data_IF_920160714523
#
_entry.id   IF_920160714523
#
_cell.length_a   1.000
_cell.length_b   1.000
_cell.length_c   1.000
_cell.angle_alpha   90.00
_cell.angle_beta   90.00
_cell.angle_gamma   90.00
#
_symmetry.space_group_name_H-M   'P 1'
#
loop_
_entity.id
_entity.type
_entity.pdbx_description
1 polymer ?
#
# COMPACT_ATOMS: atom_id res chain seq x y z
N UNK A 1 -21.14 -57.17 -30.22
CA UNK A 1 -21.80 -58.15 -28.97
C UNK A 1 -22.21 -57.15 -28.04
N UNK A 2 -23.93 -56.86 -27.69
CA UNK A 2 -24.38 -57.75 -27.56
C UNK A 2 -24.58 -58.23 -26.14
N UNK A 3 -25.36 -57.19 -25.34
CA UNK A 3 -27.02 -57.21 -24.64
C UNK A 3 -27.00 -57.01 -22.97
N UNK A 4 -27.67 -56.78 -22.70
CA UNK A 4 -29.11 -56.26 -22.59
C UNK A 4 -29.79 -55.64 -21.58
N UNK A 5 -30.37 -54.57 -21.05
CA UNK A 5 -31.17 -54.15 -20.54
C UNK A 5 -32.08 -55.10 -19.09
N UNK A 6 -32.54 -54.78 -17.98
CA UNK A 6 -33.63 -54.68 -17.69
C UNK A 6 -34.25 -54.11 -16.50
N UNK A 7 -35.34 -53.91 -17.11
CA UNK A 7 -36.30 -52.43 -15.69
C UNK A 7 -37.25 -53.29 -14.85
N UNK A 8 -37.33 -53.03 -13.58
CA UNK A 8 -38.18 -53.13 -12.94
C UNK A 8 -38.78 -51.94 -12.41
N UNK A 9 -40.55 -51.54 -12.48
CA UNK A 9 -41.47 -50.84 -12.13
C UNK A 9 -41.85 -51.71 -10.91
N UNK A 10 -42.28 -50.99 -10.00
CA UNK A 10 -43.73 -51.40 -9.00
C UNK A 10 -43.51 -50.46 -8.02
N UNK A 11 -44.47 -50.04 -7.38
CA UNK A 11 -45.93 -49.75 -6.71
C UNK A 11 -46.47 -48.83 -5.83
N UNK A 12 -47.55 -48.00 -6.39
CA UNK A 12 -47.70 -47.33 -5.22
C UNK A 12 -48.50 -47.84 -3.77
N UNK A 13 -48.46 -47.36 -2.51
CA UNK A 13 -49.91 -47.53 -1.96
C UNK A 13 -49.82 -46.37 -0.82
N UNK A 14 -51.30 -45.85 -1.41
CA UNK A 14 -52.11 -45.13 -0.55
C UNK A 14 -52.36 -45.50 0.66
N UNK A 15 -52.92 -44.83 2.25
CA UNK A 15 -53.91 -44.64 2.58
C UNK A 15 -53.30 -43.58 4.41
N UNK A 16 -54.07 -43.85 4.88
CA UNK A 16 -55.50 -42.78 4.85
C UNK A 16 -55.33 -41.68 6.38
N UNK A 17 -56.57 -40.90 6.39
CA UNK A 17 -56.41 -39.89 7.45
C UNK A 17 -56.98 -40.53 8.72
N UNK A 18 -55.97 -39.96 9.77
CA UNK A 18 -57.07 -40.08 11.53
C UNK A 18 -57.13 -38.66 11.90
N UNK A 19 -57.98 -37.78 12.21
CA UNK A 19 -58.54 -36.94 12.39
C UNK A 19 -58.18 -36.86 13.96
N UNK A 20 -57.99 -36.64 14.96
CA UNK A 20 -58.16 -36.06 16.49
C UNK A 20 -58.02 -34.62 16.66
N UNK A 21 -58.79 -33.73 16.81
CA UNK A 21 -59.58 -32.68 17.55
C UNK A 21 -58.61 -32.47 18.83
N UNK A 22 -58.50 -31.39 19.57
CA UNK A 22 -58.51 -30.90 20.71
C UNK A 22 -57.50 -29.54 21.18
N UNK A 23 -58.43 -28.89 21.32
CA UNK A 23 -58.07 -27.69 22.26
C UNK A 23 -56.68 -26.63 22.74
N UNK A 24 -57.04 -25.43 21.82
CA UNK A 24 -56.79 -24.30 22.85
C UNK A 24 -55.80 -24.31 23.89
N UNK A 25 -54.90 -23.59 24.07
CA UNK A 25 -54.31 -22.65 24.87
C UNK A 25 -52.74 -21.50 24.50
N UNK A 26 -53.36 -20.27 24.71
CA UNK A 26 -52.40 -19.47 24.08
C UNK A 26 -51.05 -19.10 25.10
N UNK A 27 -50.08 -19.19 24.77
CA UNK A 27 -48.58 -18.48 25.18
C UNK A 27 -47.42 -18.87 24.25
N UNK A 28 -47.56 -18.47 22.89
CA UNK A 28 -46.56 -18.27 22.13
C UNK A 28 -45.80 -16.81 22.85
N UNK A 29 -44.64 -16.76 23.57
CA UNK A 29 -43.63 -15.74 24.02
C UNK A 29 -42.96 -15.44 22.35
N UNK A 30 -43.05 -13.90 22.24
CA UNK A 30 -42.43 -12.84 20.88
C UNK A 30 -40.97 -13.04 21.54
N UNK A 31 -40.19 -13.94 21.71
CA UNK A 31 -38.73 -13.92 21.48
C UNK A 31 -38.15 -14.24 20.37
N UNK A 32 -37.77 -13.50 19.31
CA UNK A 32 -36.95 -13.89 18.33
C UNK A 32 -36.98 -12.51 17.45
N UNK A 33 -37.78 -11.57 17.24
CA UNK A 33 -37.42 -10.53 16.45
C UNK A 33 -36.88 -9.48 16.48
N UNK A 34 -36.42 -9.23 18.07
CA UNK A 34 -35.61 -8.00 18.64
C UNK A 34 -34.67 -8.27 18.32
N UNK A 35 -33.91 -9.47 18.85
CA UNK A 35 -32.33 -10.34 19.03
C UNK A 35 -31.77 -9.89 17.31
N UNK A 36 -32.24 -10.17 16.08
CA UNK A 36 -32.22 -9.95 15.03
C UNK A 36 -31.66 -8.92 14.33
N UNK A 37 -32.66 -8.06 14.47
CA UNK A 37 -33.38 -7.33 14.20
C UNK A 37 -31.89 -6.03 14.99
N UNK A 38 -31.50 -6.04 15.80
CA UNK A 38 -30.32 -5.31 16.89
C UNK A 38 -29.07 -5.71 16.96
N UNK A 39 -28.78 -7.04 16.52
CA UNK A 39 -27.57 -7.49 16.26
C UNK A 39 -27.27 -7.11 14.13
N UNK A 40 -28.30 -6.99 13.66
CA UNK A 40 -28.00 -6.23 11.81
C UNK A 40 -28.57 -5.17 12.16
N UNK A 41 -28.51 -4.16 13.41
CA UNK A 41 -28.49 -2.73 13.38
C UNK A 41 -27.24 -2.49 13.77
N UNK A 42 -26.49 -3.31 14.68
CA UNK A 42 -25.13 -2.92 15.27
C UNK A 42 -24.37 -3.44 14.38
N UNK A 43 -24.32 -4.54 13.34
CA UNK A 43 -23.17 -4.88 12.39
C UNK A 43 -23.18 -4.03 11.72
N UNK A 44 -24.16 -3.18 11.67
CA UNK A 44 -24.54 -2.18 10.09
C UNK A 44 -23.69 -0.94 10.63
N UNK A 45 -24.27 -0.29 11.73
CA UNK A 45 -23.29 1.05 12.33
C UNK A 45 -21.86 0.40 12.68
N UNK A 46 -21.58 -0.34 13.27
CA UNK A 46 -20.26 -0.93 13.11
C UNK A 46 -19.26 -1.28 11.57
N UNK A 47 -19.93 -1.73 10.31
CA UNK A 47 -19.67 -1.48 9.78
C UNK A 47 -19.59 -0.30 8.52
N UNK A 48 -20.07 0.74 8.96
CA UNK A 48 -20.08 2.08 8.60
C UNK A 48 -18.99 2.60 9.03
N UNK A 49 -18.42 2.99 10.50
CA UNK A 49 -17.66 3.03 11.17
C UNK A 49 -16.30 2.63 10.88
N UNK A 50 -16.20 1.90 10.57
CA UNK A 50 -15.34 0.91 10.33
C UNK A 50 -13.99 1.54 8.56
N UNK A 51 -15.30 2.13 7.86
CA UNK A 51 -14.85 2.66 6.82
C UNK A 51 -15.91 3.64 6.61
N UNK A 52 -15.22 4.77 7.73
CA UNK A 52 -15.90 5.85 7.72
C UNK A 52 -15.21 7.00 6.62
N UNK A 53 -15.97 7.53 5.43
CA UNK A 53 -15.76 7.86 4.43
C UNK A 53 -14.92 7.13 3.25
N UNK A 54 -14.89 5.90 3.61
CA UNK A 54 -14.40 4.87 2.21
C UNK A 54 -15.49 4.06 1.74
N UNK A 55 -16.01 4.28 0.75
CA UNK A 55 -17.08 3.47 0.14
C UNK A 55 -16.48 2.58 -0.62
N UNK A 56 -16.90 0.94 -0.47
CA UNK A 56 -16.03 -0.68 -1.11
C UNK A 56 -17.24 -0.88 -2.14
N UNK A 57 -16.49 -1.32 -2.65
CA UNK A 57 -16.91 -2.10 -4.24
C UNK A 57 -16.85 -3.56 -4.01
N UNK A 58 -17.20 -4.34 -5.02
CA UNK A 58 -16.47 -5.63 -5.49
C UNK A 58 -15.81 -5.56 -6.86
N UNK A 59 -14.76 -5.86 -7.30
CA UNK A 59 -14.19 -6.02 -8.62
C UNK A 59 -14.98 -7.26 -9.49
N UNK A 60 -14.42 -7.23 -10.51
CA UNK A 60 -15.06 -8.08 -11.58
C UNK A 60 -15.09 -9.70 -11.18
N UNK A 61 -13.97 -9.92 -10.37
CA UNK A 61 -13.62 -11.01 -9.50
C UNK A 61 -14.48 -11.32 -8.20
N UNK A 62 -15.30 -10.42 -7.97
CA UNK A 62 -15.85 -10.56 -7.05
C UNK A 62 -15.04 -10.46 -5.50
N UNK A 63 -13.82 -9.81 -5.65
CA UNK A 63 -13.19 -9.47 -4.73
C UNK A 63 -13.46 -7.63 -4.22
N UNK A 64 -13.02 -8.17 -2.62
CA UNK A 64 -13.69 -6.58 -2.05
C UNK A 64 -12.67 -5.70 -2.25
N UNK A 65 -12.60 -4.58 -2.59
CA UNK A 65 -12.29 -3.32 -2.63
C UNK A 65 -12.33 -2.28 -2.60
N UNK A 66 -11.50 -0.59 -2.27
CA UNK A 66 -11.90 0.72 -2.06
C UNK A 66 -12.59 1.41 -3.45
N UNK A 67 -13.60 1.55 -3.37
CA UNK A 67 -14.40 1.97 -4.78
C UNK A 67 -13.35 3.70 -4.82
N UNK A 68 -13.37 3.44 -6.24
CA UNK A 68 -12.60 4.82 -7.31
C UNK A 68 -12.99 5.73 -6.91
N UNK A 69 -12.35 7.22 -5.82
CA UNK A 69 -13.20 8.48 -5.60
C UNK A 69 -12.57 9.60 -6.61
N UNK A 70 -12.71 10.55 -7.14
CA UNK A 70 -12.35 10.87 -8.18
C UNK A 70 -11.47 12.45 -7.51
N UNK A 71 -12.04 12.75 -6.29
CA UNK A 71 -11.92 13.84 -5.49
C UNK A 71 -10.93 13.62 -4.89
N UNK A 72 -10.50 12.45 -4.65
CA UNK A 72 -9.68 11.56 -3.17
C UNK A 72 -10.04 11.22 -2.04
N UNK A 73 -9.99 11.33 -1.04
CA UNK A 73 -10.18 10.73 0.16
C UNK A 73 -9.88 12.20 0.88
N UNK A 74 -9.19 11.69 2.44
CA UNK A 74 -9.21 12.89 3.60
C UNK A 74 -7.77 13.49 3.16
N UNK A 75 -7.63 14.69 3.69
CA UNK A 75 -6.52 15.59 3.57
C UNK A 75 -6.26 16.13 5.13
N UNK A 76 -4.66 15.98 4.94
CA UNK A 76 -3.41 16.88 5.85
C UNK A 76 -2.70 17.51 5.67
N UNK A 77 -2.44 18.66 6.25
CA UNK A 77 -1.50 19.54 5.97
C UNK A 77 0.10 19.28 5.78
N UNK A 78 0.49 18.99 5.21
CA UNK A 78 1.78 18.94 5.55
C UNK A 78 2.73 19.77 5.13
N UNK A 79 4.06 20.45 5.86
CA UNK A 79 4.05 21.91 5.39
C UNK A 79 3.82 22.40 4.68
N UNK A 80 2.48 22.72 4.85
CA UNK A 80 1.70 24.10 3.66
C UNK A 80 0.89 23.22 2.74
N UNK A 81 0.73 21.90 2.14
CA UNK A 81 0.11 21.43 1.22
C UNK A 81 -0.68 20.28 2.07
N UNK A 82 -1.58 20.49 1.04
CA UNK A 82 -2.84 19.38 1.31
C UNK A 82 -2.84 18.19 1.22
N UNK A 83 -1.93 17.41 1.20
CA UNK A 83 -1.44 15.84 1.45
C UNK A 83 -3.01 15.16 1.32
N UNK A 84 -3.31 14.40 0.42
CA UNK A 84 -4.11 13.27 0.29
C UNK A 84 -4.30 11.64 1.07
N UNK A 85 -4.88 11.59 2.05
CA UNK A 85 -4.64 9.58 2.40
C UNK A 85 -5.73 9.35 2.76
N UNK A 86 -6.12 7.78 2.76
CA UNK A 86 -7.29 6.48 3.10
C UNK A 86 -7.10 6.15 4.04
N UNK A 87 -7.84 6.57 4.95
CA UNK A 87 -8.11 5.81 6.38
C UNK A 87 -9.03 4.76 6.41
N UNK A 88 -8.80 3.63 7.10
CA UNK A 88 -10.22 2.54 7.55
C UNK A 88 -9.65 1.84 8.95
N UNK A 89 -10.81 1.65 9.52
CA UNK A 89 -10.66 0.72 10.96
C UNK A 89 -9.79 1.56 11.85
N UNK A 90 -10.28 3.09 11.90
CA UNK A 90 -9.59 4.07 13.08
C UNK A 90 -9.97 3.71 14.37
N UNK A 91 -11.37 3.09 14.40
CA UNK A 91 -11.98 2.61 15.58
C UNK A 91 -11.27 1.31 16.26
N UNK A 92 -10.72 0.65 15.81
CA UNK A 92 -9.97 -0.88 15.72
C UNK A 92 -8.78 -0.60 16.77
N UNK A 93 -8.87 -1.66 17.80
CA UNK A 93 -7.93 -1.73 18.53
C UNK A 93 -6.69 -2.34 18.54
N UNK A 94 -6.41 -2.67 17.29
CA UNK A 94 -5.10 -3.75 16.97
C UNK A 94 -3.93 -2.20 16.14
N UNK A 95 -3.35 -2.87 16.04
CA UNK A 95 -1.66 -2.04 16.24
C UNK A 95 -2.08 -1.02 14.30
N UNK A 96 -1.67 0.35 14.27
CA UNK A 96 -1.45 0.92 13.45
C UNK A 96 -0.58 0.13 12.08
N UNK A 97 -1.02 0.80 11.04
CA UNK A 97 -0.32 -0.01 9.44
C UNK A 97 -0.87 1.28 8.70
N UNK A 98 0.46 1.97 8.40
CA UNK A 98 0.99 2.88 7.15
C UNK A 98 1.65 2.73 6.09
N UNK A 99 0.60 2.58 4.69
CA UNK A 99 0.97 2.27 3.50
C UNK A 99 1.67 3.15 2.85
N UNK A 100 2.65 3.08 1.89
CA UNK A 100 3.19 3.77 1.10
C UNK A 100 3.58 3.40 -0.23
N UNK A 101 3.29 4.06 -1.40
CA UNK A 101 2.63 3.48 -2.97
C UNK A 101 4.81 3.92 -3.48
N UNK A 102 4.16 3.36 -4.70
CA UNK A 102 5.35 3.31 -5.49
C UNK A 102 5.43 4.39 -6.54
N UNK A 103 6.27 4.55 -7.40
CA UNK A 103 6.06 5.69 -8.64
C UNK A 103 5.32 5.56 -9.30
N UNK A 104 4.45 6.69 -9.83
CA UNK A 104 3.57 6.58 -10.58
C UNK A 104 2.17 6.57 -9.71
N UNK A 105 2.36 5.71 -8.78
CA UNK A 105 0.76 5.29 -7.72
C UNK A 105 0.50 6.32 -7.21
N UNK A 106 -0.67 5.77 -6.22
CA UNK A 106 -0.80 6.56 -4.74
C UNK A 106 -1.73 5.78 -3.77
N UNK A 107 -2.14 6.53 -2.89
CA UNK A 107 -2.73 5.74 -1.92
C UNK A 107 -4.08 4.60 -2.27
N UNK A 108 -4.88 4.89 -3.24
CA UNK A 108 -5.75 3.57 -3.50
C UNK A 108 -5.14 2.52 -4.66
N UNK A 109 -3.82 2.30 -5.21
CA UNK A 109 -2.91 1.41 -4.91
C UNK A 109 -3.10 0.22 -4.15
N UNK A 110 -3.64 0.56 -2.84
CA UNK A 110 -3.63 -0.58 -1.77
C UNK A 110 -4.88 -0.83 -1.42
N UNK A 111 -5.71 -0.23 -2.82
CA UNK A 111 -7.15 -0.68 -2.88
C UNK A 111 -7.81 -1.90 -2.09
N UNK A 112 -6.71 -3.17 -2.57
CA UNK A 112 -7.34 -4.39 -1.69
C UNK A 112 -6.85 -4.80 -0.51
N UNK A 113 -5.88 -4.20 -0.18
CA UNK A 113 -4.92 -4.47 1.23
C UNK A 113 -5.90 -3.47 2.45
N UNK A 114 -6.52 -1.97 2.20
CA UNK A 114 -7.03 -1.33 2.87
C UNK A 114 -8.08 -2.40 3.92
N UNK A 115 -9.26 -2.69 3.11
CA UNK A 115 -10.16 -3.46 3.54
C UNK A 115 -10.13 -4.55 4.19
N UNK A 116 -9.25 -5.70 3.85
CA UNK A 116 -8.25 -6.87 4.41
C UNK A 116 -7.97 -6.67 5.92
N UNK A 117 -7.55 -5.56 5.67
CA UNK A 117 -6.60 -5.11 6.72
C UNK A 117 -7.53 -4.47 8.07
N UNK A 118 -8.40 -3.65 8.08
CA UNK A 118 -9.13 -3.02 8.41
C UNK A 118 -10.35 -4.06 9.06
N UNK A 119 -10.72 -4.51 8.52
CA UNK A 119 -11.63 -6.32 9.07
C UNK A 119 -11.12 -6.92 9.41
N UNK A 120 -9.72 -7.33 9.97
CA UNK A 120 -8.86 -7.80 10.68
C UNK A 120 -8.17 -7.33 11.79
N UNK A 121 -9.01 -6.10 11.77
CA UNK A 121 -8.64 -5.40 13.05
C UNK A 121 -7.81 -4.37 13.52
N UNK A 122 -6.69 -4.36 12.28
CA UNK A 122 -5.45 -3.09 12.10
C UNK A 122 -6.39 -1.64 12.10
N UNK A 123 -5.70 -0.28 12.30
CA UNK A 123 -6.05 0.84 12.10
C UNK A 123 -5.24 1.08 10.59
N UNK A 124 -5.36 1.71 9.78
CA UNK A 124 -5.02 1.33 8.43
C UNK A 124 -4.94 2.93 7.64
N UNK A 125 -3.81 3.38 7.51
CA UNK A 125 -3.29 4.53 7.00
C UNK A 125 -2.82 4.66 5.47
N UNK A 126 -3.38 5.00 4.33
CA UNK A 126 -2.69 4.78 2.98
C UNK A 126 -2.28 6.51 2.19
N UNK A 127 -0.99 6.96 2.43
CA UNK A 127 -0.52 8.04 2.48
C UNK A 127 -0.60 8.50 0.42
N UNK A 128 -0.76 9.30 0.21
CA UNK A 128 -0.47 9.88 -1.21
C UNK A 128 0.80 10.71 -0.68
N UNK A 129 1.69 10.11 -1.29
CA UNK A 129 2.98 10.95 -0.95
C UNK A 129 2.90 12.51 -2.02
N UNK A 130 3.35 13.04 -1.59
CA UNK A 130 3.19 14.62 -2.32
C UNK A 130 3.77 14.60 -3.48
N UNK A 131 3.55 15.11 -4.67
CA UNK A 131 3.96 15.09 -5.57
C UNK A 131 3.07 13.86 -6.74
N UNK A 132 1.99 12.55 -5.92
CA UNK A 132 1.48 11.92 -6.25
C UNK A 132 0.05 12.28 -6.08
N UNK A 133 -0.68 10.72 -7.12
CA UNK A 133 -2.19 10.52 -6.64
C UNK A 133 -2.84 12.00 -6.45
N UNK A 134 -3.68 12.22 -5.50
CA UNK A 134 -4.09 13.61 -5.05
C UNK A 134 -3.87 14.18 -4.14
N UNK A 135 -2.47 13.99 -3.86
CA UNK A 135 -1.54 15.22 -3.05
C UNK A 135 -1.46 16.47 -4.28
N UNK A 136 -0.72 17.48 -4.02
CA UNK A 136 -0.76 18.48 -5.03
C UNK A 136 0.71 18.07 -5.53
N UNK A 137 0.85 18.62 -6.67
CA UNK A 137 1.76 18.53 -7.72
C UNK A 137 2.67 20.00 -7.76
N UNK A 138 3.73 19.66 -7.05
CA UNK A 138 4.75 21.48 -6.51
C UNK A 138 6.10 21.02 -7.02
N UNK A 139 6.85 22.12 -7.28
CA UNK A 139 8.21 21.96 -7.69
C UNK A 139 9.31 21.80 -6.38
N UNK A 140 9.36 20.82 -5.98
CA UNK A 140 10.04 20.27 -4.64
C UNK A 140 11.03 19.65 -5.15
N UNK A 141 11.80 19.66 -4.38
CA UNK A 141 13.15 18.68 -4.10
C UNK A 141 13.29 17.35 -3.64
N UNK A 142 12.42 16.82 -4.81
CA UNK A 142 12.11 14.75 -4.07
C UNK A 142 13.42 14.41 -4.15
N UNK A 143 13.35 13.50 -2.82
CA UNK A 143 14.29 12.57 -2.90
C UNK A 143 13.91 11.68 -1.80
N UNK A 144 14.54 10.33 -1.24
CA UNK A 144 14.18 9.36 -0.49
C UNK A 144 13.80 10.18 1.20
N UNK A 145 14.49 10.54 1.01
CA UNK A 145 14.63 11.53 2.51
C UNK A 145 13.48 12.18 2.80
N UNK A 146 13.11 13.02 1.43
CA UNK A 146 12.01 14.14 1.47
C UNK A 146 10.51 13.44 1.95
N UNK A 147 10.46 12.34 0.99
CA UNK A 147 9.46 11.11 1.10
C UNK A 147 9.50 10.62 2.70
N UNK A 148 10.52 10.24 3.25
CA UNK A 148 10.62 9.22 4.01
C UNK A 148 10.53 9.57 5.75
N UNK A 149 11.02 11.30 5.34
CA UNK A 149 10.29 12.65 6.59
C UNK A 149 8.78 12.45 6.22
N UNK A 150 7.76 12.65 5.83
CA UNK A 150 6.65 12.56 4.99
C UNK A 150 6.26 11.33 5.84
N UNK A 151 6.64 10.23 5.32
CA UNK A 151 6.35 8.49 5.97
C UNK A 151 5.87 8.98 7.64
N UNK A 152 7.29 9.70 8.30
CA UNK A 152 7.51 9.82 9.76
C UNK A 152 6.23 10.61 9.78
N UNK A 153 6.38 12.02 9.49
CA UNK A 153 5.39 12.78 10.06
C UNK A 153 3.74 12.70 10.09
N UNK A 154 3.76 11.85 8.83
CA UNK A 154 2.21 11.24 8.52
C UNK A 154 1.79 10.20 9.55
N UNK A 155 2.79 9.30 9.64
CA UNK A 155 2.31 8.32 10.76
C UNK A 155 2.11 8.52 12.40
N UNK A 156 2.95 9.80 12.35
CA UNK A 156 2.54 10.48 14.25
C UNK A 156 1.85 11.15 13.72
N UNK A 157 0.96 12.54 13.04
CA UNK A 157 0.34 13.30 13.58
C UNK A 157 -1.28 13.08 12.70
N UNK A 158 -1.07 11.99 11.95
CA UNK A 158 -2.02 11.45 11.33
C UNK A 158 -2.96 10.17 12.29
N UNK A 159 -2.08 9.10 11.91
CA UNK A 159 -2.23 7.70 12.52
C UNK A 159 -2.15 7.80 13.81
N UNK A 160 -1.32 8.51 14.75
CA UNK A 160 -1.03 8.62 15.68
C UNK A 160 0.20 7.90 16.32
N UNK A 161 0.84 7.61 15.62
CA UNK A 161 2.27 6.54 15.79
C UNK A 161 3.16 7.59 17.17
N UNK A 162 3.34 6.24 18.08
CA UNK A 162 4.20 7.11 19.62
C UNK A 162 5.10 5.89 19.71
N UNK A 163 5.83 6.26 20.95
CA UNK A 163 6.96 4.84 21.32
C UNK A 163 5.89 3.92 22.00
N UNK A 164 4.71 4.36 22.23
CA UNK A 164 3.90 3.36 22.95
C UNK A 164 2.70 2.60 22.17
N UNK A 165 2.10 3.40 20.86
CA UNK A 165 1.63 2.72 19.99
C UNK A 165 2.30 3.35 18.45
N UNK A 166 3.15 1.90 18.39
CA UNK A 166 4.12 2.03 17.34
C UNK A 166 3.10 1.75 15.75
N UNK A 167 3.67 2.01 14.74
CA UNK A 167 3.17 1.52 13.50
C UNK A 167 4.17 0.75 12.74
N UNK A 168 3.53 -0.07 12.46
CA UNK A 168 4.28 -1.07 11.50
C UNK A 168 4.03 -0.38 9.64
N UNK A 169 5.03 -0.16 8.97
CA UNK A 169 5.16 0.45 8.01
C UNK A 169 5.32 -0.21 6.32
N UNK A 170 4.67 -0.52 5.64
CA UNK A 170 4.29 -1.33 4.28
C UNK A 170 4.49 0.07 3.28
N UNK A 171 5.47 -0.73 2.42
CA UNK A 171 5.96 0.24 1.05
C UNK A 171 6.11 -0.27 0.07
N UNK A 172 5.64 -0.29 -1.09
CA UNK A 172 6.14 -0.38 -2.41
C UNK A 172 7.07 0.16 -3.08
N UNK A 173 8.42 -0.17 -3.51
CA UNK A 173 9.27 0.08 -4.81
C UNK A 173 9.38 1.14 -4.05
N UNK A 174 9.76 2.72 -5.05
CA UNK A 174 10.29 3.66 -3.87
C UNK A 174 9.87 4.13 -2.75
N UNK A 175 8.46 3.92 -2.78
CA UNK A 175 7.53 3.83 -1.30
C UNK A 175 8.34 2.75 0.06
N UNK A 176 8.92 2.05 -0.59
CA UNK A 176 9.43 1.14 0.36
C UNK A 176 11.13 1.18 1.04
N UNK A 177 11.62 2.09 0.24
CA UNK A 177 12.57 3.21 0.44
C UNK A 177 12.47 4.19 1.42
N UNK A 178 11.07 5.31 1.28
CA UNK A 178 10.39 6.18 1.89
C UNK A 178 9.97 5.25 3.34
N UNK A 179 9.68 4.29 3.05
CA UNK A 179 9.58 3.32 4.39
C UNK A 179 10.57 2.83 4.99
N UNK A 180 11.34 1.86 4.36
CA UNK A 180 12.79 1.96 4.96
C UNK A 180 13.65 2.86 5.66
N UNK A 181 13.41 4.44 4.91
CA UNK A 181 14.42 5.46 5.70
C UNK A 181 13.41 5.84 7.10
N UNK A 182 11.84 5.88 6.74
CA UNK A 182 11.19 6.22 8.24
C UNK A 182 11.38 5.45 9.35
N UNK A 183 11.65 4.45 9.12
CA UNK A 183 11.82 2.97 10.06
C UNK A 183 13.32 3.28 11.01
N UNK A 184 14.36 3.36 9.91
CA UNK A 184 15.67 3.20 10.28
C UNK A 184 15.75 4.65 11.07
N UNK A 185 15.05 5.94 10.48
CA UNK A 185 15.48 6.82 11.47
C UNK A 185 14.20 7.09 12.67
N UNK A 186 13.56 6.51 12.84
CA UNK A 186 12.85 6.85 13.30
C UNK A 186 12.07 5.20 14.48
N UNK A 187 13.15 4.44 14.61
CA UNK A 187 12.82 3.30 15.17
C UNK A 187 11.78 3.16 16.50
N UNK A 188 11.85 4.25 17.64
CA UNK A 188 10.95 4.70 18.57
C UNK A 188 9.60 3.96 17.99
N UNK A 189 9.50 4.72 17.04
CA UNK A 189 7.77 4.55 16.35
C UNK A 189 7.31 3.57 15.72
N UNK A 190 8.26 2.70 15.05
CA UNK A 190 8.31 1.56 14.41
C UNK A 190 8.27 0.19 14.85
N UNK A 191 6.77 -0.53 14.74
CA UNK A 191 6.87 -1.56 15.66
C UNK A 191 7.70 -2.97 14.15
N UNK A 192 7.89 -2.47 13.05
CA UNK A 192 7.76 -3.30 11.83
C UNK A 192 7.58 -2.66 10.33
N UNK A 193 8.67 -3.27 9.43
CA UNK A 193 9.01 -3.35 8.09
C UNK A 193 8.08 -3.64 7.43
N UNK A 194 7.59 -3.91 6.55
CA UNK A 194 7.49 -4.65 4.78
C UNK A 194 7.58 -3.58 3.91
N UNK A 195 8.90 -4.40 3.10
CA UNK A 195 9.01 -4.35 1.80
C UNK A 195 8.67 -5.10 0.95
N UNK A 196 7.76 -3.71 -0.12
CA UNK A 196 7.31 -4.69 -0.74
C UNK A 196 7.81 -4.68 -2.57
N UNK A 197 8.22 -5.65 -2.79
CA UNK A 197 9.34 -5.40 -4.24
C UNK A 197 10.24 -3.93 -4.16
N UNK A 198 11.04 -3.73 -3.25
CA UNK A 198 11.79 -2.99 -2.76
C UNK A 198 12.76 -2.35 -3.87
N UNK A 199 12.10 -0.70 -4.48
CA UNK A 199 13.43 -0.32 -5.31
C UNK A 199 14.51 -0.34 -4.02
N UNK A 200 15.74 -0.24 -4.56
CA UNK A 200 17.24 0.78 -3.70
C UNK A 200 18.38 -0.13 -4.68
N UNK A 201 19.36 0.57 -4.34
CA UNK A 201 20.37 -0.72 -4.81
C UNK A 201 20.97 -1.08 -2.98
N UNK A 202 21.02 -2.59 -3.00
CA UNK A 202 21.32 -3.39 -1.72
C UNK A 202 22.75 -3.65 -1.94
N UNK A 203 23.45 -3.34 -2.74
CA UNK A 203 24.85 -4.48 -2.82
C UNK A 203 25.48 -3.69 -1.53
N UNK A 204 26.67 -4.96 -1.54
CA UNK A 204 27.39 -4.82 -0.24
C UNK A 204 28.46 -3.53 -0.92
N UNK A 205 28.55 -2.32 0.02
CA UNK A 205 30.41 -1.58 -0.35
C UNK A 205 31.02 -2.22 -0.34
N UNK A 206 32.34 -2.06 -1.45
CA UNK A 206 33.28 -2.60 -1.19
C UNK A 206 33.75 -2.47 0.24
N UNK A 207 34.09 -3.59 1.10
CA UNK A 207 34.58 -3.16 2.45
C UNK A 207 34.40 -2.29 3.60
N UNK A 208 33.90 -2.59 4.85
CA UNK A 208 33.23 -0.94 5.70
C UNK A 208 35.36 -0.52 5.79
N UNK A 209 34.69 0.92 5.28
CA UNK A 209 35.84 1.67 6.11
C UNK A 209 35.67 2.14 7.47
N UNK A 210 36.95 2.57 8.11
CA UNK A 210 37.13 3.01 9.46
C UNK A 210 35.56 3.98 9.90
N UNK A 211 34.85 3.88 11.12
CA UNK A 211 33.96 4.24 11.88
C UNK A 211 32.98 4.71 10.66
N UNK A 212 31.71 3.79 10.85
CA UNK A 212 30.31 4.30 10.72
C UNK A 212 29.55 5.42 11.51
N UNK A 213 29.57 6.77 11.34
CA UNK A 213 28.74 7.74 11.82
C UNK A 213 27.52 6.89 12.10
N UNK A 214 26.47 6.92 12.81
CA UNK A 214 25.38 6.97 13.22
C UNK A 214 24.13 8.12 12.50
N UNK A 215 23.30 7.56 11.88
CA UNK A 215 21.84 8.51 10.85
C UNK A 215 22.27 9.68 11.40
N UNK A 216 21.63 9.46 12.67
CA UNK A 216 21.62 11.12 13.85
C UNK A 216 22.75 11.71 13.60
N UNK A 217 23.70 11.05 13.48
CA UNK A 217 25.13 12.07 13.34
C UNK A 217 25.58 12.75 12.29
N UNK A 218 25.24 11.81 11.07
CA UNK A 218 24.98 12.11 9.72
C UNK A 218 23.88 13.34 9.20
N UNK A 219 22.93 12.82 10.18
CA UNK A 219 21.11 14.45 9.74
C UNK A 219 22.05 15.03 10.20
N UNK A 220 22.29 15.65 11.28
CA UNK A 220 22.68 16.60 12.35
C UNK A 220 24.06 17.59 11.06
N UNK A 221 24.78 16.69 10.68
CA UNK A 221 25.93 17.48 9.81
C UNK A 221 25.09 18.05 8.62
N UNK A 222 24.62 17.52 7.90
CA UNK A 222 24.01 17.98 6.86
C UNK A 222 22.94 19.22 6.47
N UNK A 223 21.90 19.54 7.76
CA UNK A 223 21.19 20.64 7.87
C UNK A 223 22.26 22.14 7.56
N UNK A 224 23.66 21.99 8.10
CA UNK A 224 24.16 23.03 7.24
C UNK A 224 25.07 23.47 6.42
N UNK A 225 25.25 22.73 4.90
CA UNK A 225 25.27 22.48 3.97
C UNK A 225 24.11 23.31 2.64
N UNK A 226 23.38 23.33 3.28
CA UNK A 226 22.22 23.42 2.04
C UNK A 226 21.66 25.53 1.34
N UNK A 227 22.49 26.28 2.24
CA UNK A 227 22.99 27.47 1.35
C UNK A 227 24.31 28.17 0.51
N UNK A 228 24.75 27.00 -0.28
CA UNK A 228 25.31 28.04 -1.57
C UNK A 228 24.54 28.48 -2.92
N UNK A 229 24.18 29.48 -2.74
CA UNK A 229 23.91 30.17 -3.95
C UNK A 229 24.95 30.10 -5.28
N UNK A 230 24.43 28.78 -5.79
CA UNK A 230 25.70 28.61 -7.05
C UNK A 230 24.87 29.14 -8.22
N UNK A 231 25.70 30.46 -8.85
CA UNK A 231 25.43 30.63 -10.07
C UNK A 231 25.50 30.01 -11.21
N UNK A 232 24.03 29.67 -11.14
CA UNK A 232 23.83 28.90 -12.45
C UNK A 232 24.11 29.77 -13.90
N UNK A 233 25.60 28.73 -14.65
CA UNK A 233 25.95 28.64 -15.84
C UNK A 233 24.49 28.63 -16.91
N UNK A 234 25.00 29.95 -17.89
CA UNK A 234 23.82 29.51 -19.55
C UNK A 234 23.85 28.08 -19.58
N UNK A 235 24.86 27.38 -19.28
CA UNK A 235 25.24 25.95 -19.86
C UNK A 235 24.27 24.62 -19.54
N UNK A 236 24.13 25.42 -17.99
CA UNK A 236 22.86 24.69 -17.03
C UNK A 236 21.92 25.26 -16.77
N UNK A 237 20.98 26.37 -17.34
CA UNK A 237 19.99 26.35 -17.57
C UNK A 237 18.96 25.88 -19.13
N UNK A 238 20.29 25.86 -20.03
CA UNK A 238 19.98 25.17 -21.36
C UNK A 238 20.31 23.40 -21.12
N UNK A 239 20.74 23.11 -20.36
CA UNK A 239 20.39 21.48 -20.25
C UNK A 239 19.61 21.51 -19.02
N UNK A 240 19.05 22.04 -18.47
CA UNK A 240 17.64 21.87 -17.30
C UNK A 240 16.39 22.20 -18.60
N UNK A 241 16.93 23.26 -19.55
CA UNK A 241 15.34 23.02 -20.50
C UNK A 241 15.52 22.25 -21.42
N UNK A 242 16.67 21.12 -21.63
CA UNK A 242 16.36 19.96 -22.58
C UNK A 242 15.95 19.15 -21.96
N UNK A 243 16.66 19.03 -20.25
CA UNK A 243 15.79 17.89 -19.70
C UNK A 243 14.25 18.14 -19.58
N UNK A 244 13.90 19.00 -19.07
CA UNK A 244 11.98 19.44 -19.15
C UNK A 244 11.99 19.39 -20.24
N UNK A 245 12.14 19.69 -21.34
CA UNK A 245 11.54 18.86 -22.76
C UNK A 245 11.45 17.75 -22.62
N UNK A 246 12.22 16.65 -22.59
CA UNK A 246 13.08 15.27 -22.54
C UNK A 246 11.63 14.75 -21.86
N UNK A 247 11.89 15.32 -20.06
CA UNK A 247 10.70 14.63 -19.40
C UNK A 247 9.34 14.71 -19.82
N UNK A 248 8.98 15.87 -20.74
CA UNK A 248 7.76 16.43 -20.88
C UNK A 248 7.19 15.64 -21.92
N UNK A 249 8.05 15.15 -23.28
CA UNK A 249 7.76 13.93 -24.31
C UNK A 249 7.36 13.03 -23.45
N UNK A 250 8.31 12.56 -22.49
CA UNK A 250 8.49 11.18 -22.07
C UNK A 250 6.74 11.04 -20.85
N UNK A 251 6.62 11.80 -20.32
CA UNK A 251 4.96 12.05 -19.61
C UNK A 251 4.06 11.82 -20.84
N UNK A 252 4.18 12.74 -21.42
CA UNK A 252 2.70 12.76 -22.60
C UNK A 252 3.15 11.26 -23.20
N UNK A 253 3.69 10.68 -23.81
CA UNK A 253 4.11 9.16 -24.54
C UNK A 253 3.66 8.39 -22.90
N UNK A 254 4.35 8.21 -21.75
CA UNK A 254 3.20 7.12 -20.72
C UNK A 254 2.07 7.63 -20.42
N UNK A 255 1.14 8.77 -20.50
CA UNK A 255 0.06 8.67 -20.63
C UNK A 255 -0.53 8.44 -21.31
N UNK A 256 -0.69 8.31 -22.71
CA UNK A 256 -1.37 7.23 -23.55
C UNK A 256 -1.28 5.79 -23.66
N UNK A 257 -0.07 5.31 -22.57
CA UNK A 257 0.39 4.22 -22.34
C UNK A 257 0.10 3.31 -21.48
N UNK A 258 -0.37 3.97 -20.47
CA UNK A 258 -0.62 3.48 -18.79
C UNK A 258 -0.84 2.30 -18.80
N UNK A 259 -1.72 1.82 -19.59
CA UNK A 259 -2.40 0.54 -19.66
C UNK A 259 -1.14 -0.65 -20.31
N UNK A 260 -0.65 -0.35 -20.89
CA UNK A 260 0.83 -1.24 -21.48
C UNK A 260 1.69 -1.11 -20.92
N UNK A 261 2.11 0.44 -19.89
CA UNK A 261 3.39 0.03 -19.24
C UNK A 261 3.05 -0.68 -17.77
N UNK A 262 1.87 -0.59 -17.35
CA UNK A 262 1.36 -1.52 -15.99
C UNK A 262 1.29 -2.76 -16.54
N UNK A 263 0.97 -3.38 -17.55
CA UNK A 263 0.92 -4.46 -18.24
C UNK A 263 2.04 -5.31 -18.46
N UNK A 264 3.27 -4.57 -18.85
CA UNK A 264 4.39 -4.99 -18.46
C UNK A 264 4.95 -5.71 -17.01
N UNK A 265 3.81 -4.80 -15.39
CA UNK A 265 4.78 -5.11 -14.46
C UNK A 265 3.74 -5.96 -13.85
N UNK A 266 2.59 -6.22 -14.49
CA UNK A 266 1.77 -7.27 -13.59
C UNK A 266 1.49 -8.96 -14.26
N UNK A 267 1.51 -9.57 -13.25
CA UNK A 267 1.52 -11.16 -14.35
C UNK A 267 -0.29 -11.07 -14.45
N UNK A 268 -1.23 -10.61 -14.08
CA UNK A 268 -2.39 -10.23 -14.29
C UNK A 268 -2.52 -9.29 -14.55
N UNK A 269 -4.37 -9.40 -15.00
CA UNK A 269 -4.44 -8.28 -16.53
C UNK A 269 -4.56 -7.15 -15.47
N UNK A 270 -4.79 -6.12 -15.91
CA UNK A 270 -4.70 -4.78 -15.10
C UNK A 270 -5.58 -4.16 -15.20
N UNK A 271 -6.16 -4.10 -14.01
CA UNK A 271 -7.82 -2.84 -14.10
C UNK A 271 -7.66 -1.82 -14.70
N UNK A 272 -9.01 -1.57 -15.33
CA UNK A 272 -9.26 0.02 -15.92
C UNK A 272 -9.34 0.90 -15.04
N UNK A 273 -9.78 0.83 -13.68
CA UNK A 273 -10.08 1.47 -12.77
C UNK A 273 -8.73 1.97 -12.45
N UNK A 274 -8.03 1.21 -11.62
CA UNK A 274 -6.49 1.42 -11.57
C UNK A 274 -5.94 2.43 -12.80
N UNK A 275 -5.70 2.32 -14.01
CA UNK A 275 -5.81 2.69 -15.11
C UNK A 275 -6.24 4.67 -14.75
N UNK A 276 -7.42 4.35 -15.27
CA UNK A 276 -8.13 5.59 -14.65
C UNK A 276 -7.72 6.15 -13.31
N UNK A 277 -7.28 5.75 -12.41
CA UNK A 277 -6.81 6.29 -11.10
C UNK A 277 -5.89 7.29 -11.44
N UNK A 278 -4.54 6.74 -12.37
CA UNK A 278 -3.21 7.31 -12.55
C UNK A 278 -3.56 7.97 -13.65
N UNK A 279 -4.96 8.20 -14.50
CA UNK A 279 -4.77 9.15 -15.70
C UNK A 279 -5.92 10.24 -14.87
N UNK A 280 -6.48 9.82 -13.73
CA UNK A 280 -6.62 11.41 -13.21
C UNK A 280 -5.61 11.96 -12.35
N UNK A 281 -5.13 11.11 -11.97
CA UNK A 281 -3.89 12.18 -11.05
C UNK A 281 -2.70 12.82 -12.10
N UNK A 282 -2.76 12.27 -13.10
CA UNK A 282 -1.89 13.00 -14.93
C UNK A 282 -2.26 14.36 -15.16
N UNK A 283 -3.85 14.26 -14.83
CA UNK A 283 -4.59 15.47 -15.77
C UNK A 283 -4.18 16.72 -14.68
N UNK A 284 -3.91 16.79 -13.15
CA UNK A 284 -3.65 17.57 -12.68
C UNK A 284 -2.26 18.86 -13.36
N UNK A 285 -2.74 20.06 -13.32
CA UNK A 285 -2.05 21.15 -14.45
C UNK A 285 -0.49 20.65 -13.79
N UNK A 286 -0.51 20.88 -12.43
CA UNK A 286 1.49 20.54 -12.15
C UNK A 286 2.06 19.31 -12.38
N UNK A 287 1.38 18.63 -12.66
CA UNK A 287 1.87 16.71 -13.20
C UNK A 287 3.11 17.05 -13.84
N UNK A 288 2.96 17.52 -15.01
CA UNK A 288 4.20 17.75 -16.07
C UNK A 288 5.42 18.38 -14.96
N UNK A 289 5.37 19.41 -14.62
CA UNK A 289 6.34 19.91 -13.88
C UNK A 289 7.17 18.87 -12.69
N UNK A 290 6.16 18.36 -11.95
CA UNK A 290 6.13 17.48 -10.87
C UNK A 290 7.22 16.24 -11.50
N UNK A 291 6.46 15.90 -12.36
CA UNK A 291 7.35 14.40 -12.77
C UNK A 291 8.04 15.01 -13.81
N UNK A 292 8.80 15.96 -14.13
CA UNK A 292 10.54 16.28 -13.64
C UNK A 292 11.04 16.58 -12.82
N UNK A 293 10.39 17.22 -11.63
CA UNK A 293 11.41 17.19 -10.52
C UNK A 293 11.49 15.54 -9.87
N UNK A 294 10.50 14.40 -10.21
CA UNK A 294 10.39 13.38 -9.50
C UNK A 294 11.18 12.56 -10.36
N UNK A 295 11.94 12.63 -11.99
CA UNK A 295 12.76 11.96 -12.41
C UNK A 295 14.13 12.22 -12.14
N UNK A 296 14.25 13.42 -11.15
CA UNK A 296 15.56 13.61 -10.48
C UNK A 296 15.58 13.16 -9.22
N UNK A 297 14.24 12.44 -8.90
CA UNK A 297 14.75 12.07 -7.10
C UNK A 297 15.78 11.24 -7.04
N UNK A 298 16.35 10.19 -7.46
CA UNK A 298 17.00 9.20 -7.68
C UNK A 298 18.49 10.12 -7.18
N UNK A 299 18.32 10.95 -8.46
CA UNK A 299 20.00 11.59 -8.31
C UNK A 299 20.76 12.51 -6.63
N UNK A 300 18.95 12.94 -6.55
CA UNK A 300 19.15 13.57 -5.08
C UNK A 300 19.08 13.18 -4.09
N UNK A 301 18.99 11.60 -4.14
CA UNK A 301 18.74 10.97 -2.74
C UNK A 301 20.37 10.73 -2.26
N UNK A 302 20.61 10.73 -1.00
CA UNK A 302 21.76 10.86 -0.16
C UNK A 302 22.42 10.15 0.62
N UNK A 303 21.33 9.36 0.67
CA UNK A 303 21.10 8.39 1.65
C UNK A 303 21.42 7.04 0.87
N UNK A 304 22.02 5.50 1.32
CA UNK A 304 22.11 4.35 0.53
C UNK A 304 21.11 3.13 1.56
N UNK A 305 20.23 2.80 0.96
CA UNK A 305 19.55 1.84 1.16
C UNK A 305 20.06 0.80 1.79
N UNK A 306 21.19 0.41 1.44
CA UNK A 306 22.15 -1.16 1.98
C UNK A 306 22.31 -0.54 3.26
N UNK A 307 22.62 1.21 2.99
CA UNK A 307 23.67 1.22 4.72
C UNK A 307 22.03 1.35 5.79
N UNK A 308 20.80 2.30 5.47
CA UNK A 308 19.49 2.15 6.28
C UNK A 308 19.26 0.48 6.71
N UNK A 309 19.65 -0.31 5.82
CA UNK A 309 18.85 -1.29 5.70
C UNK A 309 19.93 -1.96 6.97
N UNK A 310 21.52 -1.94 7.20
CA UNK A 310 22.06 -2.76 7.80
C UNK A 310 21.92 -1.99 8.87
N UNK A 311 21.77 -0.73 9.29
CA UNK A 311 21.11 -0.07 10.89
C UNK A 311 19.85 -0.63 11.22
N UNK A 312 19.10 -1.11 10.44
CA UNK A 312 17.72 -1.42 11.08
C UNK A 312 17.52 -2.67 11.93
N UNK A 313 17.29 -2.54 13.20
CA UNK A 313 17.08 -3.74 14.08
C UNK A 313 15.94 -4.49 14.32
N UNK A 314 14.70 -3.58 14.00
CA UNK A 314 13.29 -4.12 13.68
C UNK A 314 12.83 -5.41 13.08
N UNK A 315 11.74 -5.38 13.22
CA UNK A 315 11.23 -6.41 12.52
C UNK A 315 10.77 -6.72 10.91
N UNK A 316 11.41 -7.32 9.70
CA UNK A 316 11.28 -6.92 8.42
C UNK A 316 10.55 -8.05 7.89
N UNK A 317 10.09 -8.10 7.08
CA UNK A 317 9.20 -8.99 5.67
C UNK A 317 10.04 -8.29 4.85
N UNK A 318 10.01 -9.53 3.71
CA UNK A 318 10.03 -8.98 1.93
C UNK A 318 8.76 -9.53 1.70
N UNK A 319 8.03 -9.26 1.08
CA UNK A 319 6.50 -9.17 0.17
C UNK A 319 6.88 -8.85 -0.88
N UNK A 320 6.83 -10.38 -1.91
CA UNK A 320 8.15 -10.26 -2.94
C UNK A 320 7.22 -10.99 -4.19
N UNK A 321 6.90 -10.18 -5.30
CA UNK A 321 6.30 -10.49 -6.76
C UNK A 321 6.65 -11.48 -7.48
N UNK A 322 7.14 -12.49 -7.34
CA UNK A 322 8.10 -13.51 -8.17
C UNK A 322 8.34 -12.97 -9.65
N UNK A 323 7.55 -12.65 -10.34
CA UNK A 323 7.31 -12.18 -11.99
C UNK A 323 7.71 -10.97 -11.93
N UNK A 324 7.88 -9.95 -10.96
CA UNK A 324 8.25 -8.74 -11.51
C UNK A 324 9.85 -8.38 -11.85
N UNK A 325 10.02 -8.02 -13.34
CA UNK A 325 11.12 -7.75 -14.18
C UNK A 325 11.73 -6.54 -13.88
N UNK A 326 11.56 -5.04 -12.87
CA UNK A 326 12.39 -4.60 -12.30
C UNK A 326 13.14 -4.95 -11.08
N UNK A 327 12.24 -5.33 -9.99
CA UNK A 327 12.72 -5.79 -8.86
C UNK A 327 12.80 -6.84 -8.67
N UNK A 328 13.54 -7.88 -9.63
CA UNK A 328 13.81 -9.42 -9.54
C UNK A 328 13.96 -10.10 -7.90
N UNK A 329 13.21 -11.38 -8.04
CA UNK A 329 13.76 -11.78 -6.86
C UNK A 329 15.43 -12.18 -6.10
N UNK A 330 16.00 -11.41 -7.11
CA UNK A 330 17.81 -11.59 -6.82
C UNK A 330 17.82 -10.54 -5.76
N UNK A 331 17.28 -8.95 -5.74
CA UNK A 331 17.07 -8.01 -4.96
C UNK A 331 16.60 -8.40 -4.26
N UNK A 332 15.72 -9.43 -3.70
CA UNK A 332 15.20 -9.92 -2.06
C UNK A 332 16.01 -10.73 -1.77
N UNK A 333 17.18 -11.73 -2.38
CA UNK A 333 18.37 -12.43 -1.61
C UNK A 333 19.05 -11.38 -1.39
N UNK A 334 19.37 -10.16 -1.97
CA UNK A 334 20.58 -9.36 -1.66
C UNK A 334 20.19 -8.64 -0.21
N UNK A 335 18.91 -8.50 -0.32
CA UNK A 335 18.23 -7.62 1.27
C UNK A 335 18.64 -8.89 2.10
N UNK A 336 18.51 -9.99 2.15
CA UNK A 336 18.49 -11.25 2.83
C UNK A 336 19.75 -11.44 3.19
N UNK A 337 20.67 -11.34 2.31
CA UNK A 337 22.11 -11.45 3.02
C UNK A 337 22.17 -10.66 4.05
N UNK A 338 21.90 -8.84 4.06
CA UNK A 338 21.63 -8.11 4.86
C UNK A 338 21.40 -8.58 6.06
N UNK A 339 20.19 -9.01 6.10
CA UNK A 339 19.11 -9.58 7.26
C UNK A 339 18.92 -10.70 6.99
N UNK A 340 19.44 -11.64 7.40
CA UNK A 340 18.87 -13.12 7.37
C UNK A 340 17.38 -13.55 8.18
N UNK A 341 17.76 -13.03 8.54
CA UNK A 341 15.91 -13.21 9.35
C UNK A 341 14.49 -12.32 9.26
N UNK A 342 14.87 -11.70 7.93
CA UNK A 342 13.81 -11.05 7.15
C UNK A 342 13.00 -12.46 6.50
N UNK A 343 11.26 -12.17 7.21
CA UNK A 343 10.69 -13.06 6.47
C UNK A 343 10.07 -13.15 5.32
N UNK A 344 10.69 -13.97 4.12
CA UNK A 344 10.26 -13.75 3.01
C UNK A 344 9.07 -14.36 2.96
N UNK A 345 8.22 -13.40 1.99
CA UNK A 345 6.82 -13.98 1.36
C UNK A 345 7.15 -14.05 -0.25
N UNK A 346 7.02 -15.29 -0.66
CA UNK A 346 6.99 -14.89 -2.39
C UNK A 346 5.69 -15.56 -2.66
N UNK A 347 5.45 -14.49 -3.33
CA UNK A 347 3.66 -14.46 -3.97
C UNK A 347 4.05 -14.28 -5.62
N UNK A 348 2.85 -15.51 -6.87
CA UNK A 348 2.56 -14.85 -7.93
C UNK A 348 2.15 -13.52 -8.11
N UNK A 349 2.93 -12.82 -8.95
CA UNK A 349 2.92 -11.75 -8.75
C UNK A 349 3.40 -10.97 -9.39
N UNK A 350 3.53 -9.51 -10.20
CA UNK A 350 4.46 -8.53 -10.74
C UNK A 350 5.17 -7.59 -9.44
N UNK A 351 5.53 -6.51 -10.38
CA UNK A 351 6.13 -5.14 -9.23
C UNK A 351 4.74 -4.91 -8.18
N UNK A 352 3.77 -5.02 -8.32
CA UNK A 352 3.16 -4.78 -7.28
C UNK A 352 2.17 -6.04 -6.75
N UNK A 353 2.61 -6.54 -6.16
CA UNK A 353 1.77 -8.44 -5.29
C UNK A 353 0.77 -7.54 -4.90
N UNK A 354 0.63 -6.65 -3.99
CA UNK A 354 -0.60 -6.07 -3.48
C UNK A 354 -1.84 -5.95 -3.82
N UNK A 355 -1.57 -5.48 -5.08
CA UNK A 355 -3.01 -4.87 -5.95
C UNK A 355 -3.10 -6.22 -7.24
N UNK A 356 -1.81 -6.90 -7.37
CA UNK A 356 -2.10 -7.79 -8.72
C UNK A 356 -2.30 -9.13 -7.95
N UNK A 357 -1.92 -9.90 -7.37
CA UNK A 357 -2.10 -10.82 -6.61
C UNK A 357 -2.87 -10.55 -5.28
N UNK A 358 -3.75 -9.79 -4.72
CA UNK A 358 -4.42 -9.51 -3.32
C UNK A 358 -4.04 -10.29 -1.87
N UNK A 359 -4.95 -11.52 -2.72
CA UNK A 359 -5.64 -12.50 -2.01
C UNK A 359 -4.28 -13.21 -0.85
N UNK A 360 -3.30 -13.62 -2.02
CA UNK A 360 -2.19 -14.27 -1.44
C UNK A 360 -1.12 -13.14 -1.16
N UNK A 361 -1.10 -12.04 -1.46
CA UNK A 361 -0.56 -10.53 -0.28
C UNK A 361 -0.72 -10.56 0.74
N UNK A 362 -2.34 -10.20 0.91
CA UNK A 362 -3.20 -9.95 2.16
C UNK A 362 -2.44 -10.94 3.28
N UNK A 363 -3.22 -12.39 2.79
CA UNK A 363 -3.00 -13.08 3.85
C UNK A 363 -0.88 -13.43 4.04
N UNK A 364 -0.14 -13.44 3.24
CA UNK A 364 1.19 -13.09 3.71
C UNK A 364 1.44 -11.92 4.72
N UNK A 365 0.78 -10.58 4.83
CA UNK A 365 0.95 -9.82 5.16
C UNK A 365 -0.06 -9.84 6.40
N UNK A 366 -1.25 -10.46 6.39
CA UNK A 366 -1.74 -10.57 7.71
C UNK A 366 -1.11 -11.81 8.82
N UNK A 367 -0.59 -12.55 7.89
CA UNK A 367 -0.01 -13.68 8.61
C UNK A 367 1.74 -13.32 9.66
N UNK A 368 2.33 -12.07 8.86
CA UNK A 368 3.53 -11.31 9.43
C UNK A 368 3.21 -10.90 10.40
N UNK A 369 1.95 -9.55 10.63
CA UNK A 369 1.59 -9.07 11.13
C UNK A 369 1.11 -9.80 12.20
N UNK A 370 0.37 -10.47 12.42
CA UNK A 370 -0.17 -11.42 13.91
C UNK A 370 0.69 -12.16 14.76
N UNK A 371 1.91 -12.19 13.91
CA UNK A 371 3.52 -12.66 14.50
C UNK A 371 4.26 -11.66 15.23
N UNK A 372 3.64 -10.38 14.82
CA UNK A 372 4.50 -9.11 15.42
C UNK A 372 4.34 -8.95 16.90
N UNK A 373 5.29 -8.82 18.06
CA UNK A 373 5.73 -8.97 19.41
C UNK A 373 5.11 -7.67 20.27
#
# INVERSE_FOLDING_TARGET
>A
MRSSASRARGRVARASAFRASTSMGPNARTVGRGRVATARATAVSAAETLFDGVELERDARGRERVALREGGWRRWTWRGYECNYIAAGETNDGPIVTLVHGFGAHSYHWRYTIPALARAGYRVYALCMLGYGWSPKVEEKYCMEFWGQQVIDFSREVAGASTSDKTVIVGNSIGALAALYAASTAPESCKGLCLVNSAGNFEPDAAPGPERKTLAQRAVGDAKEIDEKTNESVVDKIREAFSRAVATGIFYSTKFRIKQILQQVYEFEVDDDLVRSIDLAAQDPGAIKTFYQLSLAGSRTKVKAGDLLADYDGALMLLWGEKDPWMTPTKASRIREIKPNAVYAPVLGGHCPHDDAPAESNAALLSWLSALP
#
